data_IF_290494351872
#
_entry.id   IF_290494351872
#
_cell.length_a   1.000
_cell.length_b   1.000
_cell.length_c   1.000
_cell.angle_alpha   90.00
_cell.angle_beta   90.00
_cell.angle_gamma   90.00
#
_symmetry.space_group_name_H-M   'P 1'
#
loop_
_entity.id
_entity.type
_entity.pdbx_description
1 polymer ?
#
# COMPACT_ATOMS: atom_id res chain seq x y z
N UNK A 1 -14.98 7.82 -4.23
CA UNK A 1 -13.22 8.28 -3.78
C UNK A 1 -12.99 6.68 -2.72
N UNK A 2 -13.07 6.80 -1.54
CA UNK A 2 -13.29 6.17 -1.13
C UNK A 2 -13.65 4.61 -1.10
N UNK A 3 -14.56 4.24 -2.15
CA UNK A 3 -15.37 2.80 -2.26
C UNK A 3 -13.96 2.50 -3.14
N UNK A 4 -13.29 3.21 -3.98
CA UNK A 4 -12.27 2.52 -4.88
C UNK A 4 -11.29 1.80 -4.27
N UNK A 5 -10.68 2.70 -3.45
CA UNK A 5 -9.59 2.63 -2.11
C UNK A 5 -10.13 1.23 -1.21
N UNK A 6 -11.13 1.20 -0.99
CA UNK A 6 -11.96 0.23 -0.07
C UNK A 6 -12.16 -1.33 -1.41
N UNK A 7 -12.09 -0.97 -2.14
CA UNK A 7 -12.05 -2.50 -3.23
C UNK A 7 -11.13 -2.86 -3.49
N UNK A 8 -10.23 -1.43 -3.88
CA UNK A 8 -8.68 -2.01 -4.08
C UNK A 8 -7.60 -2.77 -3.08
N UNK A 9 -8.11 -2.67 -1.89
CA UNK A 9 -7.72 -2.86 -0.62
C UNK A 9 -8.10 -4.27 -0.47
N UNK A 10 -9.40 -4.77 -0.20
CA UNK A 10 -10.14 -5.84 -0.73
C UNK A 10 -9.49 -6.88 -1.28
N UNK A 11 -9.41 -6.42 -2.79
CA UNK A 11 -8.99 -7.25 -3.73
C UNK A 11 -7.54 -7.84 -3.46
N UNK A 12 -6.28 -6.61 -2.82
CA UNK A 12 -4.96 -6.66 -2.77
C UNK A 12 -5.30 -8.10 -0.96
N UNK A 13 -5.72 -7.46 -0.34
CA UNK A 13 -5.97 -8.46 0.69
C UNK A 13 -6.24 -10.08 0.56
N UNK A 14 -6.78 -10.21 -0.42
CA UNK A 14 -6.74 -11.91 -0.33
C UNK A 14 -5.70 -12.71 -0.97
N UNK A 15 -4.12 -11.45 -1.10
CA UNK A 15 -3.06 -12.49 -1.25
C UNK A 15 -2.11 -12.33 -0.49
N UNK A 16 -2.35 -11.97 0.70
CA UNK A 16 -1.79 -11.97 1.92
C UNK A 16 -2.31 -13.12 3.14
N UNK A 17 -1.57 -13.09 3.53
CA UNK A 17 -1.86 -14.53 4.65
C UNK A 17 -1.50 -13.40 6.08
N UNK A 18 -0.89 -12.90 6.75
CA UNK A 18 -0.37 -12.76 7.66
C UNK A 18 -1.38 -11.40 7.47
N UNK A 19 -2.43 -10.47 7.65
CA UNK A 19 -3.34 -9.79 7.98
C UNK A 19 -3.95 -9.55 9.20
N UNK A 20 -3.31 -8.58 10.13
CA UNK A 20 -5.05 -8.61 10.68
C UNK A 20 -5.79 -7.95 10.31
N UNK A 21 -6.74 -7.80 11.78
CA UNK A 21 -8.03 -6.97 11.43
C UNK A 21 -7.50 -5.79 11.42
N UNK A 22 -7.93 -5.01 10.26
CA UNK A 22 -7.47 -3.60 10.04
C UNK A 22 -8.05 -2.21 9.86
N UNK A 23 -7.99 -1.39 9.62
CA UNK A 23 -8.97 -0.12 8.87
C UNK A 23 -8.26 0.71 7.98
N UNK A 24 -8.86 0.92 7.04
CA UNK A 24 -7.86 2.30 6.16
C UNK A 24 -8.85 3.13 6.16
N UNK A 25 -7.57 4.06 6.12
CA UNK A 25 -8.10 5.80 6.31
C UNK A 25 -7.34 6.82 4.97
N UNK A 26 -7.85 7.45 4.23
CA UNK A 26 -7.51 8.37 3.22
C UNK A 26 -7.40 9.99 3.81
N UNK A 27 -6.29 10.38 3.43
CA UNK A 27 -5.91 11.99 3.96
C UNK A 27 -5.18 12.41 2.50
N UNK A 28 -5.07 13.54 2.81
CA UNK A 28 -4.15 14.49 1.97
C UNK A 28 -2.80 14.46 2.80
N UNK A 29 -2.00 14.04 2.09
CA UNK A 29 -0.54 14.03 2.56
C UNK A 29 0.41 14.30 1.48
N UNK A 30 1.94 14.84 2.48
CA UNK A 30 2.67 16.14 1.49
C UNK A 30 3.59 15.42 1.11
N UNK A 31 4.01 14.58 2.32
CA UNK A 31 5.78 14.01 1.51
C UNK A 31 5.40 12.32 1.73
N UNK A 32 4.14 11.16 2.42
CA UNK A 32 4.03 10.35 1.44
C UNK A 32 2.93 10.11 0.97
N UNK A 33 2.82 8.64 0.43
CA UNK A 33 1.84 7.80 -0.70
C UNK A 33 1.18 6.80 0.10
N UNK A 34 1.49 6.20 1.45
CA UNK A 34 1.19 5.71 2.35
C UNK A 34 1.57 5.58 3.40
N UNK A 35 0.76 5.09 4.61
CA UNK A 35 1.53 4.86 6.02
C UNK A 35 0.95 3.68 6.55
N UNK A 36 1.59 3.34 6.86
CA UNK A 36 1.23 1.62 8.07
C UNK A 36 1.47 1.73 9.05
N UNK A 37 0.09 1.72 10.26
CA UNK A 37 0.45 1.75 11.52
C UNK A 37 -0.16 0.20 12.18
N UNK A 38 0.98 -0.07 12.60
CA UNK A 38 0.91 -1.56 12.81
C UNK A 38 0.49 -1.74 14.24
N UNK A 39 1.08 -0.60 15.14
CA UNK A 39 -0.10 -0.34 16.88
C UNK A 39 -1.53 -0.15 16.69
N UNK A 40 -1.43 0.71 15.68
CA UNK A 40 -3.02 0.59 16.22
C UNK A 40 -3.66 -0.33 14.30
N UNK A 41 -3.30 -1.16 13.66
CA UNK A 41 -3.67 -1.76 12.68
C UNK A 41 -4.59 -0.99 11.67
N UNK A 42 -3.60 0.59 11.54
CA UNK A 42 -4.40 1.42 10.49
C UNK A 42 -3.38 1.69 9.14
N UNK A 43 -4.28 1.56 8.02
CA UNK A 43 -3.54 1.73 6.76
C UNK A 43 -3.89 3.14 6.47
N UNK A 44 -3.30 4.07 5.86
CA UNK A 44 -3.55 5.29 5.69
C UNK A 44 -3.22 5.70 4.09
N UNK A 45 -3.98 6.05 3.65
CA UNK A 45 -3.52 6.07 1.95
C UNK A 45 -3.86 7.64 1.11
N UNK A 46 -2.65 7.69 0.23
CA UNK A 46 -2.89 9.29 0.00
C UNK A 46 -4.16 9.65 -0.82
N UNK A 47 -5.31 10.44 -0.27
CA UNK A 47 -6.03 11.01 -1.48
C UNK A 47 -5.79 11.59 -2.62
N UNK A 48 -4.62 11.57 -2.83
CA UNK A 48 -4.12 12.35 -4.34
C UNK A 48 -3.94 11.35 -5.12
N UNK A 49 -3.55 10.17 -4.37
CA UNK A 49 -3.60 8.39 -5.61
C UNK A 49 -4.68 8.17 -6.52
N UNK A 50 -6.06 9.05 -6.07
CA UNK A 50 -6.99 8.88 -7.27
C UNK A 50 -6.77 9.63 -8.85
N UNK A 51 -6.20 10.73 -8.61
CA UNK A 51 -5.95 11.54 -9.68
C UNK A 51 -4.47 10.62 -10.27
N UNK A 52 -4.18 9.89 -10.00
CA UNK A 52 -2.85 9.22 -10.85
C UNK A 52 -3.06 7.62 -11.69
N UNK A 53 -2.38 6.87 -11.77
CA UNK A 53 -2.93 5.74 -12.66
C UNK A 53 -3.38 4.77 -11.03
N UNK A 54 -3.98 3.64 -11.51
CA UNK A 54 -4.69 2.87 -10.73
C UNK A 54 -3.53 2.02 -10.24
N UNK A 55 -2.98 1.56 -11.13
CA UNK A 55 -1.75 0.67 -11.06
C UNK A 55 -0.84 1.48 -9.97
N UNK A 56 -0.40 2.62 -9.29
CA UNK A 56 0.28 3.12 -8.59
C UNK A 56 -0.73 3.40 -7.44
N UNK A 57 -2.30 3.31 -7.31
CA UNK A 57 -2.43 3.11 -5.90
C UNK A 57 -2.46 1.20 -5.69
N UNK A 58 -2.67 0.64 -6.15
CA UNK A 58 -2.11 -0.80 -6.12
C UNK A 58 -1.07 -1.27 -5.87
N UNK A 59 0.03 -0.38 -6.35
CA UNK A 59 1.59 -0.51 -5.31
C UNK A 59 1.63 0.09 -4.15
N UNK A 60 1.21 1.31 -3.98
CA UNK A 60 1.30 1.62 -2.45
C UNK A 60 0.45 0.82 -1.41
N UNK A 61 -0.94 0.54 -1.96
CA UNK A 61 -1.82 -0.88 -0.99
C UNK A 61 -0.71 -2.18 -1.17
N UNK A 62 -0.15 -2.55 -1.64
CA UNK A 62 0.67 -3.55 -1.63
C UNK A 62 1.88 -3.63 -0.59
N UNK A 63 2.18 -2.18 -0.82
CA UNK A 63 3.82 -1.43 -0.43
C UNK A 63 3.17 -1.55 1.20
N UNK A 64 2.07 -1.13 1.69
CA UNK A 64 1.75 -1.15 3.13
C UNK A 64 1.21 -2.27 3.88
N UNK A 65 0.63 -2.49 3.11
CA UNK A 65 0.48 -4.35 3.66
C UNK A 65 1.22 -5.02 4.19
N UNK A 66 2.06 -5.06 2.86
CA UNK A 66 3.34 -5.99 3.18
C UNK A 66 3.91 -5.36 4.95
N UNK A 67 4.20 -4.13 4.99
CA UNK A 67 4.32 -3.81 6.27
C UNK A 67 4.12 -4.13 7.46
N UNK A 68 2.95 -4.79 7.34
CA UNK A 68 2.03 -6.28 8.92
C UNK A 68 3.57 -6.91 8.72
N UNK A 69 4.19 -7.62 7.35
CA UNK A 69 5.19 -8.63 8.08
C UNK A 69 6.47 -8.02 8.51
N UNK A 70 6.97 -6.80 7.85
CA UNK A 70 8.46 -6.42 7.64
C UNK A 70 7.81 -4.81 7.97
N UNK A 71 8.69 -4.62 9.30
CA UNK A 71 8.73 -3.19 9.42
C UNK A 71 9.20 -2.17 8.73
N UNK A 72 10.90 -2.93 8.64
CA UNK A 72 11.54 -2.29 7.77
C UNK A 72 11.40 -2.76 6.30
N UNK A 73 12.47 -1.47 5.66
CA UNK A 73 12.33 -1.74 3.66
C UNK A 73 13.52 -2.53 3.72
N UNK A 74 13.94 -4.01 4.66
CA UNK A 74 14.53 -4.95 4.33
C UNK A 74 14.51 -5.37 3.04
N UNK A 75 15.61 -6.51 2.88
CA UNK A 75 15.34 -7.15 1.34
C UNK A 75 13.68 -8.55 1.94
N UNK A 76 13.75 -8.37 2.64
CA UNK A 76 12.53 -9.40 3.65
C UNK A 76 10.86 -8.29 2.45
N UNK A 77 11.32 -7.34 2.99
CA UNK A 77 10.31 -6.54 2.68
C UNK A 77 10.18 -6.55 1.06
N UNK A 78 10.76 -6.26 0.52
CA UNK A 78 10.79 -6.00 -1.29
C UNK A 78 10.72 -7.19 -1.59
N UNK A 79 10.97 -8.52 -1.38
CA UNK A 79 10.68 -9.82 -1.39
C UNK A 79 9.23 -10.36 -1.32
N UNK A 80 8.57 -9.38 -0.30
CA UNK A 80 6.97 -9.46 0.05
C UNK A 80 6.47 -8.68 -1.35
N UNK A 81 6.96 -7.84 -1.13
CA UNK A 81 6.22 -6.62 -2.36
C UNK A 81 6.25 -7.15 -3.90
N UNK A 82 7.60 -7.94 -4.14
CA UNK A 82 7.47 -8.30 -6.04
C UNK A 82 7.16 -9.54 -5.83
N UNK A 83 6.77 -10.71 -4.95
CA UNK A 83 5.78 -11.59 -5.19
C UNK A 83 4.18 -11.62 -5.47
N UNK A 84 4.38 -9.95 -4.77
CA UNK A 84 2.79 -9.56 -5.51
C UNK A 84 2.43 -8.76 -6.48
N UNK A 85 3.32 -7.52 -6.46
CA UNK A 85 3.49 -6.89 -7.16
C UNK A 85 4.76 -6.46 -8.05
N UNK A 86 4.98 -7.53 -8.77
CA UNK A 86 6.77 -7.73 -9.92
C UNK A 86 7.11 -6.12 -10.45
N UNK A 87 6.81 -5.52 -11.25
CA UNK A 87 6.55 -4.32 -11.67
C UNK A 87 6.63 -2.95 -10.40
N UNK A 88 6.66 -3.41 -9.01
CA UNK A 88 7.29 -2.25 -7.79
C UNK A 88 7.80 -1.03 -8.21
N UNK A 89 9.11 -1.31 -9.01
CA UNK A 89 10.24 -0.51 -9.22
C UNK A 89 9.98 0.37 -9.90
N UNK A 90 9.10 0.05 -11.15
CA UNK A 90 8.46 1.26 -11.76
C UNK A 90 7.62 2.19 -11.14
N UNK A 91 7.03 1.41 -10.32
CA UNK A 91 5.44 2.44 -9.76
C UNK A 91 6.24 2.81 -8.72
N UNK A 92 7.56 2.61 -7.73
CA UNK A 92 8.67 3.65 -7.30
C UNK A 92 8.73 4.65 -7.56
N UNK A 93 9.28 4.53 -9.35
CA UNK A 93 10.09 5.54 -10.03
C UNK A 93 8.61 6.65 -10.07
N UNK A 94 8.10 6.36 -10.74
CA UNK A 94 6.69 6.96 -10.86
C UNK A 94 5.87 7.87 -9.89
N UNK A 95 5.84 7.08 -8.52
CA UNK A 95 5.70 8.31 -7.73
C UNK A 95 6.98 9.39 -6.93
N UNK A 96 7.90 9.06 -7.37
CA UNK A 96 9.14 9.82 -6.99
C UNK A 96 8.92 11.04 -7.69
N UNK A 97 8.23 11.17 -9.44
CA UNK A 97 8.21 12.41 -9.86
C UNK A 97 7.02 12.59 -9.46
#
# INVERSE_FOLDING_TARGET
CLRVYQERVEYWSQFFDYLPKFSIRIRKMTTRWGVCNRGNNIVTLNSELIKKDITLLDYVIVHELSHFKEANHSNRFWNEVSIRYPNYKEARRALRD
#
